data_IF_680770787387
#
_entry.id   IF_680770787387
#
_cell.length_a   1.000
_cell.length_b   1.000
_cell.length_c   1.000
_cell.angle_alpha   90.00
_cell.angle_beta   90.00
_cell.angle_gamma   90.00
#
_symmetry.space_group_name_H-M   'P 1'
#
loop_
_entity.id
_entity.type
_entity.pdbx_description
1 polymer ?
#
# COMPACT_ATOMS: atom_id res chain seq x y z
N UNK A 1 9.88 -2.32 -10.40
CA UNK A 1 8.31 -2.32 -9.26
C UNK A 1 7.37 -2.24 -10.33
N UNK A 2 7.32 -1.83 -11.38
CA UNK A 2 6.10 -1.70 -12.17
C UNK A 2 5.48 -3.23 -12.92
N UNK A 3 6.03 -4.47 -13.15
CA UNK A 3 5.35 -5.83 -13.20
C UNK A 3 4.35 -6.12 -11.93
N UNK A 4 5.11 -6.22 -10.58
CA UNK A 4 3.82 -6.78 -9.89
C UNK A 4 2.70 -5.39 -9.25
N UNK A 5 2.94 -4.61 -9.45
CA UNK A 5 1.55 -3.35 -9.30
C UNK A 5 0.82 -3.63 -10.56
N UNK A 6 1.64 -4.10 -12.09
CA UNK A 6 0.53 -4.25 -13.26
C UNK A 6 0.11 -5.41 -12.99
N UNK A 7 0.35 -6.72 -12.63
CA UNK A 7 -0.05 -7.53 -12.67
C UNK A 7 -1.23 -8.20 -11.20
N UNK A 8 -0.47 -7.40 -10.49
CA UNK A 8 -1.81 -6.72 -8.86
C UNK A 8 -3.38 -6.04 -9.29
N UNK A 9 -2.57 -5.16 -10.35
CA UNK A 9 -4.16 -4.61 -10.90
C UNK A 9 -4.51 -5.13 -12.05
N UNK A 10 -4.46 -6.28 -12.59
CA UNK A 10 -5.34 -7.31 -13.73
C UNK A 10 -5.73 -8.46 -13.01
N UNK A 11 -5.06 -8.65 -11.93
CA UNK A 11 -5.34 -10.22 -11.20
C UNK A 11 -6.63 -10.21 -10.06
N UNK A 12 -6.06 -9.08 -9.31
CA UNK A 12 -7.38 -8.65 -7.69
C UNK A 12 -7.14 -6.86 -7.52
N UNK A 13 -7.71 -6.39 -8.57
CA UNK A 13 -7.62 -5.10 -7.80
C UNK A 13 -8.56 -4.68 -6.68
N UNK A 14 -9.54 -5.51 -6.30
CA UNK A 14 -10.24 -5.64 -4.54
C UNK A 14 -9.95 -6.40 -3.85
N UNK A 15 -10.17 -6.16 -2.68
CA UNK A 15 -10.36 -6.83 -1.75
C UNK A 15 -10.67 -8.21 -1.84
N UNK A 16 -10.59 -9.67 -1.08
CA UNK A 16 -9.20 -9.62 -0.23
C UNK A 16 -7.91 -9.55 -1.17
N UNK A 17 -6.70 -9.16 -0.80
CA UNK A 17 -5.54 -9.49 -1.56
C UNK A 17 -4.62 -9.52 0.14
N UNK A 18 -3.58 -10.17 -0.20
CA UNK A 18 -2.13 -10.58 0.65
C UNK A 18 -1.04 -9.78 -0.31
N UNK A 19 -1.16 -8.41 0.46
CA UNK A 19 0.25 -7.85 -0.40
C UNK A 19 1.78 -8.07 -0.32
N UNK A 20 2.27 -7.86 -1.22
CA UNK A 20 4.12 -8.39 -0.88
C UNK A 20 4.53 -7.13 -0.04
N UNK A 21 4.24 -7.75 1.67
CA UNK A 21 4.75 -5.95 2.53
C UNK A 21 6.35 -5.80 2.27
N UNK A 22 7.09 -6.75 1.58
CA UNK A 22 8.61 -6.01 1.35
C UNK A 22 8.38 -4.72 0.21
N UNK A 23 7.50 -4.87 -0.28
CA UNK A 23 7.08 -3.44 -2.24
C UNK A 23 6.49 -2.41 -1.09
N UNK A 24 5.73 -2.44 -0.21
CA UNK A 24 4.97 -1.91 0.60
C UNK A 24 5.91 -1.18 1.23
N UNK A 25 6.98 -1.59 2.17
CA UNK A 25 7.87 -0.93 3.17
C UNK A 25 8.64 0.14 2.08
N UNK A 26 9.09 -0.78 1.45
CA UNK A 26 10.00 0.10 -0.01
C UNK A 26 9.43 1.09 -0.19
N UNK A 27 8.25 1.50 -0.79
CA UNK A 27 7.66 2.37 -0.48
C UNK A 27 7.28 3.55 0.27
N UNK A 28 6.96 3.36 1.47
CA UNK A 28 6.92 3.89 2.55
C UNK A 28 8.49 4.27 3.25
N UNK A 29 9.79 3.63 2.57
CA UNK A 29 11.10 3.93 2.96
C UNK A 29 10.81 5.33 1.78
N UNK A 30 10.97 4.75 1.01
CA UNK A 30 11.05 6.17 -0.45
C UNK A 30 10.68 7.36 -0.28
N UNK A 31 9.28 7.52 0.28
CA UNK A 31 8.41 8.74 0.59
C UNK A 31 8.92 9.28 1.99
N UNK A 32 9.55 8.33 3.39
CA UNK A 32 10.04 8.74 4.29
C UNK A 32 10.93 9.88 4.41
N UNK A 33 12.29 8.92 3.10
CA UNK A 33 13.73 9.60 3.31
C UNK A 33 13.66 10.53 1.72
N UNK A 34 12.54 10.61 1.12
CA UNK A 34 12.49 11.88 -0.08
C UNK A 34 12.40 12.79 0.17
N UNK A 35 11.75 13.50 1.62
CA UNK A 35 11.17 14.66 1.99
C UNK A 35 11.60 14.83 3.69
N UNK A 36 12.23 16.31 3.92
CA UNK A 36 12.36 16.22 5.11
C UNK A 36 10.82 16.72 6.01
N UNK A 37 10.92 15.95 7.33
CA UNK A 37 9.39 15.54 8.07
C UNK A 37 8.95 17.12 8.58
N UNK A 38 9.69 18.13 8.48
CA UNK A 38 9.47 19.84 8.89
C UNK A 38 10.76 20.41 7.84
N UNK A 39 9.69 21.45 7.22
CA UNK A 39 10.33 22.41 6.65
C UNK A 39 10.45 24.26 7.86
N UNK A 40 11.53 23.80 8.40
CA UNK A 40 11.91 24.99 8.96
C UNK A 40 10.92 24.35 10.29
N UNK A 41 10.10 25.50 10.80
CA UNK A 41 9.07 25.44 12.17
C UNK A 41 8.22 24.86 11.56
N UNK A 42 7.71 24.37 10.23
CA UNK A 42 6.45 24.01 10.12
C UNK A 42 6.52 22.66 9.44
N UNK A 43 5.52 21.57 9.93
CA UNK A 43 5.23 20.25 9.66
C UNK A 43 5.37 20.59 8.02
N UNK A 44 5.30 19.19 7.26
CA UNK A 44 5.41 18.68 5.68
C UNK A 44 4.28 17.86 6.23
N UNK A 45 2.97 18.45 5.89
CA UNK A 45 1.43 18.19 5.47
C UNK A 45 1.76 17.19 4.08
N UNK A 46 2.08 17.55 3.23
CA UNK A 46 2.55 16.82 1.82
C UNK A 46 3.43 15.50 1.73
N UNK A 47 4.28 15.13 2.90
CA UNK A 47 4.61 14.56 3.09
C UNK A 47 3.92 13.43 3.73
N UNK A 48 3.35 13.78 5.00
CA UNK A 48 2.15 12.96 5.65
C UNK A 48 1.19 12.42 4.94
N UNK A 49 0.46 13.52 3.89
CA UNK A 49 -0.14 12.72 2.87
C UNK A 49 -0.02 11.94 2.04
N UNK A 50 1.26 11.88 1.36
CA UNK A 50 1.69 10.76 0.66
C UNK A 50 2.16 9.40 1.44
N UNK A 51 2.11 9.54 2.41
CA UNK A 51 2.54 8.46 3.31
C UNK A 51 1.23 7.74 4.15
N UNK A 52 0.19 8.60 3.86
CA UNK A 52 -1.10 8.04 4.43
C UNK A 52 -2.22 7.60 3.44
N UNK A 53 -1.71 8.10 2.09
CA UNK A 53 -2.02 7.24 1.19
C UNK A 53 -1.48 6.26 0.54
N UNK A 54 -0.29 5.57 0.74
CA UNK A 54 0.31 4.80 0.64
C UNK A 54 -0.38 3.60 1.51
N UNK A 55 -0.49 3.81 2.85
CA UNK A 55 -1.36 3.43 3.97
C UNK A 55 -2.60 2.93 3.96
N UNK A 56 -3.12 3.81 3.41
CA UNK A 56 -4.63 3.32 3.33
C UNK A 56 -4.86 2.44 1.47
N UNK A 57 -4.50 2.75 0.67
CA UNK A 57 -3.69 1.76 -0.65
C UNK A 57 -3.46 -0.23 0.18
N UNK A 58 -2.91 -0.14 0.86
CA UNK A 58 -2.55 -1.59 1.66
C UNK A 58 -3.54 -1.43 2.26
N UNK A 59 -4.24 -0.89 3.28
CA UNK A 59 -5.22 -1.35 4.26
C UNK A 59 -6.44 -1.85 3.50
N UNK A 60 -6.67 -0.89 2.30
CA UNK A 60 -8.08 -1.19 1.33
C UNK A 60 -7.72 -2.67 0.81
N UNK A 61 -6.70 -3.09 0.64
CA UNK A 61 -6.27 -4.74 -0.36
C UNK A 61 -6.16 -6.11 1.00
N UNK A 62 -6.27 -5.43 2.34
CA UNK A 62 -6.83 -6.23 3.40
C UNK A 62 -8.08 -6.26 3.92
N UNK A 63 -9.08 -5.27 3.39
CA UNK A 63 -10.19 -5.00 4.27
C UNK A 63 -11.62 -6.02 4.26
N UNK A 64 -11.46 -7.08 3.58
CA UNK A 64 -11.85 -8.27 3.10
C UNK A 64 -11.15 -9.16 3.82
N UNK A 65 -11.96 -10.07 4.59
CA UNK A 65 -11.55 -11.89 5.21
C UNK A 65 -11.42 -12.55 3.45
N UNK A 66 -10.75 -13.73 3.53
CA UNK A 66 -10.58 -14.70 2.77
C UNK A 66 -12.10 -15.59 3.06
N UNK A 67 -12.33 -15.94 2.06
CA UNK A 67 -13.78 -17.16 2.61
C UNK A 67 -12.98 -18.19 1.81
N UNK A 68 -11.95 -18.89 3.06
CA UNK A 68 -11.66 -20.33 2.32
C UNK A 68 -12.93 -21.18 1.87
N UNK A 69 -13.83 -21.65 2.33
CA UNK A 69 -14.69 -22.66 2.26
C UNK A 69 -15.16 -22.10 0.89
N UNK A 70 -15.54 -21.30 -0.06
CA UNK A 70 -16.06 -20.60 -0.89
C UNK A 70 -14.45 -21.06 -2.35
N UNK A 71 -12.96 -20.48 -1.46
CA UNK A 71 -11.96 -21.25 -2.35
C UNK A 71 -11.54 -22.59 -2.47
N UNK A 72 -12.00 -22.74 -1.35
CA UNK A 72 -11.36 -24.72 -1.37
C UNK A 72 -12.67 -25.61 -2.15
N UNK A 73 -13.88 -24.98 -2.78
CA UNK A 73 -15.11 -26.02 -3.06
C UNK A 73 -14.91 -25.19 -4.82
N UNK A 74 -13.46 -25.26 -5.26
CA UNK A 74 -13.88 -24.72 -6.56
C UNK A 74 -12.22 -25.49 -7.42
#
# INVERSE_FOLDING_TARGET
MSKYRQHLASVSPTPPVIPIYPIMRKDLTFAHESKPTCCGALINFDKLRLIARIIRSVTMLCSVKYDLEFMSAQ
#
